data_IF_257741219709
#
_entry.id   IF_257741219709
#
_cell.length_a   1.000
_cell.length_b   1.000
_cell.length_c   1.000
_cell.angle_alpha   90.00
_cell.angle_beta   90.00
_cell.angle_gamma   90.00
#
_symmetry.space_group_name_H-M   'P 1'
#
loop_
_entity.id
_entity.type
_entity.pdbx_description
1 polymer ?
#
# COMPACT_ATOMS: atom_id res chain seq x y z
N UNK A 1 -15.43 3.75 7.63
CA UNK A 1 -14.84 5.10 6.98
C UNK A 1 -13.86 5.10 5.74
N UNK A 2 -14.42 5.75 4.79
CA UNK A 2 -13.92 5.19 3.45
C UNK A 2 -12.62 6.64 3.44
N UNK A 3 -11.69 5.96 2.38
CA UNK A 3 -10.34 7.17 1.73
C UNK A 3 -11.49 7.91 0.56
N UNK A 4 -11.35 9.04 0.57
CA UNK A 4 -11.85 9.62 -0.15
C UNK A 4 -10.77 9.76 -1.42
N UNK A 5 -9.28 9.26 -1.42
CA UNK A 5 -8.08 9.38 -2.18
C UNK A 5 -8.04 7.72 -2.28
N UNK A 6 -8.27 7.02 -2.40
CA UNK A 6 -8.26 5.14 -3.12
C UNK A 6 -9.84 4.75 -2.63
N UNK A 7 -10.63 5.14 -1.98
CA UNK A 7 -12.03 4.79 -1.89
C UNK A 7 -12.15 3.23 -1.04
N UNK A 8 -10.52 3.03 -0.68
CA UNK A 8 -10.32 1.73 0.69
C UNK A 8 -11.50 2.17 1.85
N UNK A 9 -12.25 1.02 2.46
CA UNK A 9 -13.09 1.47 3.78
C UNK A 9 -12.63 0.51 4.99
N UNK A 10 -12.49 1.58 5.92
CA UNK A 10 -11.84 0.98 6.86
C UNK A 10 -12.68 0.67 8.52
N UNK A 11 -12.92 -0.31 8.86
CA UNK A 11 -13.79 -0.21 10.14
C UNK A 11 -13.77 1.03 11.29
N UNK A 12 -12.22 1.06 11.37
CA UNK A 12 -11.81 2.18 12.54
C UNK A 12 -11.35 3.70 11.79
N UNK A 13 -11.71 4.36 12.62
CA UNK A 13 -10.98 5.94 12.16
C UNK A 13 -9.18 6.05 12.07
N UNK A 14 -9.12 5.20 13.51
CA UNK A 14 -7.21 5.17 13.92
C UNK A 14 -6.93 4.37 12.53
N UNK A 15 -7.57 3.28 11.93
CA UNK A 15 -7.04 2.37 10.51
C UNK A 15 -7.03 3.56 9.39
N UNK A 16 -8.00 4.14 8.98
CA UNK A 16 -8.10 5.08 8.10
C UNK A 16 -7.11 6.30 8.05
N UNK A 17 -7.04 6.71 9.52
CA UNK A 17 -6.16 7.88 9.62
C UNK A 17 -4.75 7.83 9.62
N UNK A 18 -4.44 6.60 10.03
CA UNK A 18 -2.83 5.95 9.85
C UNK A 18 -2.78 5.28 8.22
N UNK A 19 -3.79 4.83 7.25
CA UNK A 19 -3.80 4.87 6.19
C UNK A 19 -3.81 6.10 5.20
N UNK A 20 -3.99 7.18 5.81
CA UNK A 20 -4.28 8.72 5.04
C UNK A 20 -2.68 9.09 5.15
N UNK A 21 -2.31 9.14 6.33
CA UNK A 21 -0.99 9.31 6.74
C UNK A 21 0.36 8.80 6.09
N UNK A 22 0.42 7.54 5.65
CA UNK A 22 1.15 6.51 5.30
C UNK A 22 0.78 6.17 4.37
N UNK A 23 -0.37 5.75 3.52
CA UNK A 23 -0.68 5.03 2.83
C UNK A 23 -1.04 5.94 1.34
N UNK A 24 -2.26 7.12 1.91
CA UNK A 24 -2.99 7.38 1.01
C UNK A 24 -2.58 8.54 0.11
N UNK A 25 -1.88 9.00 -1.15
CA UNK A 25 -1.11 10.05 -1.32
C UNK A 25 0.58 9.37 -1.73
N UNK A 26 0.87 8.57 -0.37
CA UNK A 26 2.39 8.31 -0.74
C UNK A 26 2.47 7.50 -2.02
N UNK A 27 3.49 8.04 -2.54
CA UNK A 27 3.89 7.31 -3.98
C UNK A 27 4.62 6.21 -3.17
N UNK A 28 4.61 4.96 -4.17
CA UNK A 28 4.77 3.61 -4.01
C UNK A 28 6.74 3.73 -4.11
N UNK A 29 7.40 3.52 -2.91
CA UNK A 29 8.99 3.78 -3.00
C UNK A 29 9.55 2.41 -3.58
N UNK A 30 8.56 1.19 -3.05
CA UNK A 30 9.04 -0.23 -3.64
C UNK A 30 8.72 -0.67 -4.99
N UNK A 31 9.61 -0.45 -5.66
CA UNK A 31 9.05 -1.14 -7.04
C UNK A 31 9.86 -2.68 -7.46
N UNK A 32 9.43 -3.46 -8.11
CA UNK A 32 9.69 -5.00 -8.10
C UNK A 32 10.82 -4.34 -9.46
N UNK A 33 12.15 -5.12 -9.68
CA UNK A 33 12.74 -5.50 -10.21
C UNK A 33 12.37 -5.62 -11.82
N UNK A 34 11.19 -6.79 -11.27
CA UNK A 34 10.92 -7.92 -12.51
C UNK A 34 9.99 -7.09 -13.30
N UNK A 35 9.13 -6.51 -12.86
CA UNK A 35 7.35 -6.64 -12.93
C UNK A 35 7.03 -5.46 -12.74
N UNK A 36 6.19 -4.81 -13.33
CA UNK A 36 5.74 -2.95 -13.36
C UNK A 36 5.04 -2.53 -11.88
N UNK A 37 5.43 -4.04 -11.19
CA UNK A 37 4.76 -3.91 -9.73
C UNK A 37 5.12 -3.11 -8.68
N UNK A 38 4.26 -2.51 -7.91
CA UNK A 38 4.70 -0.99 -7.23
C UNK A 38 4.31 -1.03 -5.62
N UNK A 39 4.32 -1.18 -4.73
CA UNK A 39 3.91 -1.68 -3.77
C UNK A 39 4.80 0.07 -2.45
N UNK A 40 4.06 0.27 -1.55
CA UNK A 40 4.38 1.08 -0.15
C UNK A 40 5.40 0.39 1.06
N UNK A 41 5.00 -0.57 0.75
CA UNK A 41 5.62 -1.64 1.83
C UNK A 41 6.87 -2.06 1.49
N UNK A 42 7.52 -2.44 2.04
CA UNK A 42 9.00 -3.59 1.89
C UNK A 42 8.49 -5.08 2.01
N UNK A 43 7.57 -5.34 3.22
CA UNK A 43 7.03 -6.44 3.32
C UNK A 43 6.50 -6.77 2.47
N UNK A 44 5.47 -6.11 1.72
CA UNK A 44 4.39 -6.64 0.53
C UNK A 44 5.34 -6.69 -1.13
N UNK A 45 6.28 -5.83 -0.80
CA UNK A 45 7.41 -5.97 -1.82
C UNK A 45 8.22 -7.51 -1.92
N UNK A 46 8.89 -7.98 -0.69
CA UNK A 46 8.81 -9.13 -0.60
C UNK A 46 8.40 -10.21 -0.37
N UNK A 47 7.22 -10.32 -0.17
CA UNK A 47 6.15 -11.00 -0.45
C UNK A 47 5.97 -11.79 -1.87
N UNK A 48 5.45 -10.34 -2.67
CA UNK A 48 5.59 -10.82 -4.02
C UNK A 48 6.84 -10.87 -4.82
N UNK A 49 7.98 -10.53 -4.23
CA UNK A 49 9.44 -11.45 -5.12
C UNK A 49 9.28 -12.98 -4.82
N UNK A 50 9.02 -13.40 -3.58
CA UNK A 50 8.77 -14.76 -3.02
C UNK A 50 7.79 -15.50 -3.64
N UNK A 51 6.66 -14.96 -4.07
CA UNK A 51 5.44 -15.58 -4.32
C UNK A 51 4.89 -15.90 -5.92
N UNK A 52 5.61 -14.70 -6.43
CA UNK A 52 5.01 -14.15 -7.26
C UNK A 52 6.18 -14.25 -8.65
N UNK A 53 7.19 -14.55 -7.78
CA UNK A 53 8.72 -15.16 -8.74
C UNK A 53 9.31 -16.16 -7.99
#
# INVERSE_FOLDING_TARGET
YPCKNCGKKYSYYSSLARHLKHECGVEPKFHCPLCPYKTKHKSSLNTHLNGRH
#
